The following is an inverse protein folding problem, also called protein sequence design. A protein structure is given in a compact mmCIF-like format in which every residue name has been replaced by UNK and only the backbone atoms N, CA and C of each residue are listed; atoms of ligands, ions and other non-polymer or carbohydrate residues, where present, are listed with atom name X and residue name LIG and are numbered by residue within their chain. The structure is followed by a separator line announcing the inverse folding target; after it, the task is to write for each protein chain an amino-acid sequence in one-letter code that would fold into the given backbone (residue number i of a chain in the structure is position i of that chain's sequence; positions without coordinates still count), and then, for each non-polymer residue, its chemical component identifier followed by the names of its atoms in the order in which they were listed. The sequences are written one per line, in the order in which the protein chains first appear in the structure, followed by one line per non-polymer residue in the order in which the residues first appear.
data_IF_147519209374
#
_entry.id   IF_147519209374
#
_cell.length_a   1.000
_cell.length_b   1.000
_cell.length_c   1.000
_cell.angle_alpha   90.00
_cell.angle_beta   90.00
_cell.angle_gamma   90.00
#
_symmetry.space_group_name_H-M   'P 1'
#
loop_
_entity.id
_entity.type
_entity.pdbx_description
1 polymer ?
#
# COMPACT_ATOMS: atom_id res chain seq x y z
N UNK A 1 52.90 17.38 36.54
CA UNK A 1 52.20 17.69 36.95
C UNK A 1 51.03 16.76 36.34
N UNK A 2 50.41 15.79 36.81
CA UNK A 2 49.69 14.92 36.74
C UNK A 2 48.69 15.39 36.63
N UNK A 3 47.78 15.40 34.92
CA UNK A 3 46.10 15.57 35.26
C UNK A 3 45.85 14.47 35.33
N UNK A 4 44.53 14.32 36.66
CA UNK A 4 43.89 13.21 36.64
C UNK A 4 42.79 13.46 35.83
N UNK A 5 42.25 12.90 34.75
CA UNK A 5 41.12 12.51 34.17
C UNK A 5 40.16 11.45 35.09
N UNK A 6 39.10 12.23 36.03
CA UNK A 6 38.38 11.44 36.31
C UNK A 6 37.91 10.64 35.62
N UNK A 7 37.90 8.98 36.03
CA UNK A 7 36.89 7.58 34.95
C UNK A 7 35.70 7.49 35.09
N UNK A 8 34.97 6.94 34.28
CA UNK A 8 33.54 7.42 33.85
C UNK A 8 32.75 6.25 35.26
N UNK A 9 31.43 6.71 35.07
CA UNK A 9 30.19 6.02 35.40
C UNK A 9 29.66 6.24 36.85
N UNK A 10 29.00 7.21 37.04
CA UNK A 10 28.02 8.22 37.77
C UNK A 10 26.57 8.30 36.95
N UNK A 11 25.77 7.63 37.10
CA UNK A 11 24.45 8.54 36.49
C UNK A 11 24.49 9.91 36.93
N UNK A 12 23.32 10.13 36.00
CA UNK A 12 23.40 11.68 36.07
C UNK A 12 22.82 11.97 38.05
N UNK A 13 22.90 13.14 38.55
CA UNK A 13 22.58 13.14 39.44
C UNK A 13 20.78 13.71 39.92
N UNK A 14 20.46 13.31 40.79
CA UNK A 14 18.75 13.73 40.52
C UNK A 14 18.43 15.13 40.66
N UNK A 15 19.35 15.61 41.04
CA UNK A 15 19.09 17.26 40.55
C UNK A 15 19.57 17.63 39.33
N UNK A 16 19.94 17.05 38.67
CA UNK A 16 20.49 16.78 37.14
C UNK A 16 19.46 16.40 36.12
N UNK A 17 18.80 15.15 36.65
CA UNK A 17 17.70 14.81 36.45
C UNK A 17 16.20 15.44 36.09
N UNK A 18 16.07 16.17 37.57
CA UNK A 18 15.03 16.76 38.13
C UNK A 18 14.98 17.95 37.17
N UNK A 19 16.12 18.70 36.71
CA UNK A 19 16.29 20.34 35.70
C UNK A 19 16.11 19.66 34.15
N UNK A 20 16.53 18.12 34.25
CA UNK A 20 16.59 17.83 32.37
C UNK A 20 15.10 17.94 32.16
N UNK A 21 14.02 17.02 33.47
CA UNK A 21 12.63 16.89 33.44
C UNK A 21 12.08 18.04 33.00
N UNK A 22 12.13 19.51 34.07
CA UNK A 22 12.17 20.20 33.66
C UNK A 22 12.18 21.27 32.41
N UNK A 23 12.96 21.29 32.25
CA UNK A 23 13.57 21.95 30.63
C UNK A 23 12.57 20.91 29.29
N UNK A 24 12.76 19.64 29.42
CA UNK A 24 11.54 18.98 28.64
C UNK A 24 10.44 19.39 28.93
N UNK A 25 9.72 19.29 29.90
CA UNK A 25 8.29 20.00 30.77
C UNK A 25 8.30 21.22 29.93
N UNK A 26 9.02 22.52 29.83
CA UNK A 26 9.51 23.78 29.28
C UNK A 26 8.77 23.62 27.49
N UNK A 27 9.74 22.52 27.14
CA UNK A 27 9.51 22.85 25.57
C UNK A 27 8.47 22.35 24.77
N UNK A 28 8.04 20.83 25.46
CA UNK A 28 6.63 20.12 25.18
C UNK A 28 5.40 21.29 25.35
N UNK A 29 5.57 22.32 26.37
CA UNK A 29 4.42 23.17 26.49
C UNK A 29 4.35 24.26 25.22
N UNK A 30 5.63 24.10 24.71
CA UNK A 30 5.56 25.00 23.45
C UNK A 30 5.98 24.28 21.84
N UNK A 31 5.94 22.78 22.06
CA UNK A 31 6.27 22.19 20.84
C UNK A 31 4.89 21.65 20.16
N UNK A 32 5.46 21.46 18.69
CA UNK A 32 4.01 20.79 18.20
C UNK A 32 3.72 19.51 18.68
N UNK A 33 2.60 19.28 18.64
CA UNK A 33 1.69 18.00 19.27
C UNK A 33 2.43 16.87 18.69
N UNK A 34 3.11 17.02 17.09
CA UNK A 34 3.73 15.91 16.53
C UNK A 34 5.25 15.81 16.52
N UNK A 35 6.01 16.68 17.13
CA UNK A 35 7.37 16.78 17.45
C UNK A 35 7.00 16.00 19.22
N UNK A 36 6.15 16.38 19.73
CA UNK A 36 6.15 15.39 21.11
C UNK A 36 5.80 14.44 20.94
N UNK A 37 4.83 13.83 20.07
CA UNK A 37 4.80 12.60 19.96
C UNK A 37 5.56 11.54 19.25
N UNK A 38 6.53 12.33 18.66
CA UNK A 38 8.21 11.70 18.10
C UNK A 38 8.59 11.27 18.90
N UNK A 39 8.59 11.64 20.23
CA UNK A 39 9.86 11.43 21.36
C UNK A 39 9.44 9.55 21.67
N UNK A 40 10.68 9.33 22.82
CA UNK A 40 10.42 8.17 22.95
C UNK A 40 9.09 8.16 23.99
N UNK A 41 8.30 6.68 24.13
CA UNK A 41 6.93 6.70 24.59
C UNK A 41 7.60 7.00 26.06
N UNK A 42 8.56 6.42 26.67
CA UNK A 42 9.30 6.48 28.11
C UNK A 42 8.87 8.25 28.35
N UNK A 43 9.78 8.84 27.90
CA UNK A 43 9.97 10.74 27.87
C UNK A 43 8.52 11.07 28.09
N UNK A 44 7.55 10.99 27.17
CA UNK A 44 6.38 11.56 26.49
C UNK A 44 5.26 11.02 28.10
N UNK A 45 5.54 9.96 28.61
CA UNK A 45 5.01 9.89 30.14
C UNK A 45 5.69 10.59 31.53
N UNK A 46 6.90 11.26 31.33
CA UNK A 46 6.88 12.32 32.27
C UNK A 46 6.48 13.84 32.34
N UNK A 47 5.94 14.06 31.28
CA UNK A 47 5.63 14.99 30.97
C UNK A 47 4.09 15.81 31.29
N UNK A 48 4.21 16.86 32.21
CA UNK A 48 2.16 17.05 32.45
C UNK A 48 1.48 17.45 31.23
N UNK A 49 0.47 17.27 31.55
CA UNK A 49 -0.67 16.44 29.87
C UNK A 49 -0.22 15.60 28.81
N UNK A 50 1.43 14.62 29.03
CA UNK A 50 1.12 13.54 28.64
C UNK A 50 0.60 12.66 29.16
N UNK A 51 -0.96 12.92 29.86
CA UNK A 51 -1.84 11.66 29.72
C UNK A 51 -2.35 11.63 28.71
N UNK A 52 -1.48 11.41 27.78
CA UNK A 52 -1.84 10.57 26.03
C UNK A 52 -2.40 9.41 27.26
N UNK A 53 -4.14 9.77 26.55
CA UNK A 53 -5.09 8.87 27.55
C UNK A 53 -4.71 6.82 27.22
N UNK A 54 -4.35 6.81 28.47
CA UNK A 54 -3.90 5.32 28.41
C UNK A 54 -4.52 4.54 26.62
N UNK A 55 -3.98 3.97 26.06
CA UNK A 55 -3.96 3.74 24.66
C UNK A 55 -4.43 2.37 25.47
N UNK A 56 -6.33 2.54 24.86
CA UNK A 56 -7.15 1.84 26.16
C UNK A 56 -6.90 0.45 26.04
N UNK A 57 -6.69 -0.12 27.52
CA UNK A 57 -6.71 -1.28 27.45
C UNK A 57 -6.70 -1.89 26.47
N UNK A 58 -6.65 -2.82 25.30
CA UNK A 58 -7.56 -3.16 24.53
C UNK A 58 -7.80 -4.52 24.56
N UNK A 59 -9.11 -4.21 24.64
CA UNK A 59 -9.76 -5.82 24.95
C UNK A 59 -9.38 -6.54 23.94
N UNK A 60 -8.67 -7.98 24.53
CA UNK A 60 -8.34 -9.18 23.78
C UNK A 60 -9.50 -10.11 23.24
N UNK A 61 -10.36 -9.84 24.13
CA UNK A 61 -11.75 -10.67 24.29
C UNK A 61 -12.22 -9.95 23.27
N UNK A 62 -12.29 -11.10 21.80
CA UNK A 62 -13.14 -10.83 20.62
C UNK A 62 -14.36 -11.49 20.93
N UNK A 63 -15.19 -11.09 20.46
CA UNK A 63 -17.26 -11.50 20.38
C UNK A 63 -16.75 -12.91 19.48
N UNK A 64 -16.69 -14.00 19.45
CA UNK A 64 -16.80 -15.42 19.22
C UNK A 64 -17.72 -15.34 17.61
N UNK A 65 -19.02 -15.09 17.87
CA UNK A 65 -20.03 -14.61 16.94
C UNK A 65 -19.77 -13.93 16.03
N UNK A 66 -18.63 -12.59 16.20
CA UNK A 66 -18.78 -11.84 15.15
C UNK A 66 -18.95 -12.24 13.89
N UNK A 67 -19.52 -11.62 12.93
CA UNK A 67 -19.52 -11.43 11.32
C UNK A 67 -19.78 -10.33 11.08
N UNK A 68 -18.46 -9.77 10.39
CA UNK A 68 -18.77 -8.34 9.95
C UNK A 68 -19.60 -8.22 8.38
N UNK A 69 -20.74 -7.24 8.70
CA UNK A 69 -21.47 -7.28 7.53
C UNK A 69 -21.25 -6.20 6.93
N UNK A 70 -21.71 -5.93 5.91
CA UNK A 70 -21.46 -5.36 4.56
C UNK A 70 -21.36 -3.56 5.52
N UNK A 71 -22.48 -3.07 6.25
CA UNK A 71 -22.22 -2.25 6.63
C UNK A 71 -20.66 -1.55 7.77
N UNK A 72 -20.86 -2.89 8.47
CA UNK A 72 -19.27 -2.42 9.12
C UNK A 72 -18.05 -2.79 8.55
N UNK A 73 -18.26 -3.15 7.33
CA UNK A 73 -17.12 -3.38 6.10
C UNK A 73 -16.79 -2.22 5.69
N UNK A 74 -18.00 -1.05 5.32
CA UNK A 74 -17.58 0.19 4.77
C UNK A 74 -17.45 1.11 5.70
N UNK A 75 -17.32 0.89 7.18
CA UNK A 75 -16.77 1.90 8.51
C UNK A 75 -15.70 1.96 8.32
N UNK A 76 -14.35 0.74 7.72
CA UNK A 76 -13.40 0.19 7.87
C UNK A 76 -12.77 1.58 7.21
N UNK A 77 -11.16 2.13 8.04
CA UNK A 77 -10.51 3.12 7.62
C UNK A 77 -9.91 2.26 6.60
N UNK A 78 -9.57 3.02 5.31
CA UNK A 78 -8.37 2.56 4.34
C UNK A 78 -7.21 3.02 4.83
N UNK A 79 -6.26 2.18 5.37
CA UNK A 79 -5.43 2.13 6.18
C UNK A 79 -4.17 2.51 4.82
N UNK A 80 -4.13 2.48 3.61
CA UNK A 80 -3.11 2.58 2.98
C UNK A 80 -3.58 4.06 2.20
N UNK A 81 -4.99 4.92 2.51
CA UNK A 81 -5.11 6.05 1.50
C UNK A 81 -5.22 7.21 2.69
N UNK A 82 -4.49 6.68 4.23
CA UNK A 82 -4.47 7.38 5.63
C UNK A 82 -4.02 8.99 5.12
N UNK A 83 -4.62 10.03 5.90
CA UNK A 83 -4.06 11.38 5.51
C UNK A 83 -2.47 11.22 5.88
N UNK A 84 -1.93 12.57 4.95
CA UNK A 84 -0.17 12.63 4.74
C UNK A 84 0.46 13.06 5.98
N UNK A 85 0.13 12.95 7.28
CA UNK A 85 0.68 13.24 8.41
C UNK A 85 1.35 11.92 8.95
N UNK A 86 0.91 10.99 8.05
CA UNK A 86 1.22 9.18 8.90
C UNK A 86 2.31 9.10 8.34
N UNK A 87 2.54 9.50 6.87
CA UNK A 87 3.81 9.35 5.76
C UNK A 87 5.18 9.78 6.68
N UNK A 88 5.76 9.00 6.87
CA UNK A 88 7.56 9.18 7.86
C UNK A 88 8.31 9.27 6.48
N UNK A 89 9.51 9.76 6.71
CA UNK A 89 10.60 9.94 5.70
C UNK A 89 10.62 11.21 4.27
N UNK A 90 11.22 11.26 3.38
CA UNK A 90 11.30 11.68 2.06
C UNK A 90 10.41 11.73 1.46
N UNK A 91 9.80 12.43 0.83
CA UNK A 91 8.78 12.48 -0.42
C UNK A 91 9.64 12.07 -1.49
N UNK A 92 8.99 11.24 -2.36
CA UNK A 92 9.73 10.57 -3.32
C UNK A 92 8.36 9.89 -4.12
N UNK A 93 8.71 10.22 -5.57
CA UNK A 93 7.27 9.84 -6.10
C UNK A 93 7.79 7.79 -6.74
N UNK A 94 6.49 7.42 -6.32
CA UNK A 94 6.73 6.06 -7.00
C UNK A 94 6.12 5.84 -8.17
N UNK A 95 6.93 5.51 -9.46
CA UNK A 95 6.28 5.54 -10.92
C UNK A 95 5.51 4.66 -10.98
N UNK A 96 5.28 3.34 -10.59
CA UNK A 96 4.83 2.40 -10.65
C UNK A 96 4.35 1.53 -9.67
N UNK A 97 3.42 1.45 -8.96
CA UNK A 97 2.89 -0.13 -8.29
C UNK A 97 1.98 -0.48 -8.04
N UNK A 98 1.82 -1.74 -7.99
CA UNK A 98 0.33 -2.70 -8.44
C UNK A 98 0.64 -4.18 -8.36
N UNK A 99 0.01 -4.83 -9.16
CA UNK A 99 -0.09 -6.07 -8.80
C UNK A 99 0.58 -6.31 -9.88
N UNK A 100 1.52 -7.94 -10.20
CA UNK A 100 2.19 -8.95 -11.18
C UNK A 100 1.30 -10.11 -11.36
N UNK A 101 1.84 -10.54 -12.66
CA UNK A 101 1.56 -12.09 -13.11
C UNK A 101 0.61 -12.37 -12.23
N UNK A 102 -0.96 -12.36 -12.41
CA UNK A 102 -1.97 -12.72 -11.87
C UNK A 102 -2.37 -13.17 -13.11
N UNK A 103 -2.96 -14.52 -12.91
CA UNK A 103 -3.52 -15.73 -14.03
C UNK A 103 -5.27 -15.80 -14.19
N UNK A 104 -5.54 -15.39 -15.51
CA UNK A 104 -7.03 -15.39 -15.64
C UNK A 104 -7.26 -16.04 -17.03
N UNK A 105 -8.46 -16.86 -17.13
CA UNK A 105 -9.11 -17.36 -18.53
C UNK A 105 -9.68 -15.98 -19.02
N UNK A 106 -9.20 -15.93 -20.45
CA UNK A 106 -10.05 -14.80 -20.78
C UNK A 106 -10.01 -15.33 -22.01
N UNK A 107 -11.12 -14.87 -23.19
CA UNK A 107 -11.48 -15.25 -24.07
C UNK A 107 -10.95 -14.19 -25.40
N UNK A 108 -10.28 -14.33 -26.07
CA UNK A 108 -10.02 -13.86 -27.91
C UNK A 108 -10.96 -14.06 -28.51
N UNK A 109 -11.10 -12.70 -29.64
CA UNK A 109 -11.64 -13.33 -30.84
C UNK A 109 -10.67 -13.89 -31.83
N UNK A 110 -10.41 -14.64 -32.84
CA UNK A 110 -9.32 -15.19 -33.36
C UNK A 110 -10.16 -14.17 -34.88
N UNK A 111 -9.01 -14.59 -35.56
CA UNK A 111 -9.30 -13.78 -37.41
C UNK A 111 -10.17 -14.87 -38.02
N UNK A 112 -10.59 -15.94 -37.44
CA UNK A 112 -11.09 -16.65 -38.69
C UNK A 112 -12.59 -17.02 -38.02
N UNK A 113 -13.42 -15.67 -37.15
CA UNK A 113 -14.35 -15.58 -36.66
C UNK A 113 -14.91 -15.89 -35.59
N UNK A 114 -14.00 -17.45 -34.44
CA UNK A 114 -14.26 -17.69 -33.55
C UNK A 114 -13.92 -16.93 -32.67
N UNK A 115 -14.14 -17.77 -31.15
CA UNK A 115 -13.90 -16.99 -29.66
C UNK A 115 -12.53 -18.15 -29.15
N UNK A 116 -11.15 -17.79 -28.46
CA UNK A 116 -10.82 -18.94 -27.93
C UNK A 116 -10.14 -18.26 -26.33
N UNK A 117 -10.63 -19.49 -25.36
CA UNK A 117 -10.53 -18.97 -24.48
C UNK A 117 -8.64 -19.37 -23.76
N UNK A 118 -7.82 -18.49 -23.25
CA UNK A 118 -6.11 -18.66 -23.03
C UNK A 118 -6.34 -18.05 -21.43
N UNK A 119 -5.62 -18.77 -20.95
CA UNK A 119 -4.73 -18.77 -19.94
C UNK A 119 -3.58 -17.11 -19.96
N UNK A 120 -4.04 -16.23 -19.48
CA UNK A 120 -3.46 -14.95 -19.74
C UNK A 120 -3.12 -14.51 -18.23
N UNK A 121 -1.62 -14.01 -18.30
CA UNK A 121 -0.86 -13.37 -16.98
C UNK A 121 -0.96 -11.96 -16.93
N UNK A 122 -1.72 -11.19 -16.04
CA UNK A 122 -2.09 -9.80 -16.02
C UNK A 122 -0.96 -9.09 -15.46
N UNK A 123 -0.28 -7.99 -15.56
CA UNK A 123 0.37 -7.04 -14.61
C UNK A 123 -0.52 -5.82 -15.01
N UNK A 124 -0.70 -5.47 -14.00
CA UNK A 124 -1.73 -3.75 -13.77
C UNK A 124 -1.03 -2.81 -12.87
N UNK A 125 -0.93 -1.40 -13.05
CA UNK A 125 0.29 -0.56 -12.03
C UNK A 125 -0.31 0.71 -12.33
N UNK A 126 -0.28 1.68 -11.72
CA UNK A 126 -0.11 2.82 -11.37
C UNK A 126 0.47 3.64 -10.62
N UNK A 127 0.31 4.76 -11.54
CA UNK A 127 1.58 5.57 -10.83
C UNK A 127 0.90 6.24 -9.34
N UNK A 128 2.01 6.77 -8.26
CA UNK A 128 1.63 7.04 -6.95
C UNK A 128 2.85 8.32 -6.55
N UNK A 129 1.32 9.71 -6.35
CA UNK A 129 1.99 10.48 -6.37
C UNK A 129 2.57 10.70 -4.65
N UNK A 130 3.41 11.82 -4.29
CA UNK A 130 4.49 11.73 -3.30
C UNK A 130 3.64 11.97 -1.91
N UNK A 131 2.07 12.52 -2.02
CA UNK A 131 1.34 12.98 -1.01
C UNK A 131 0.37 11.68 -0.73
N UNK A 132 0.57 10.24 -1.14
CA UNK A 132 0.00 9.47 -0.74
C UNK A 132 0.87 8.09 -0.95
N UNK A 133 0.37 7.42 0.70
CA UNK A 133 1.07 5.95 1.30
C UNK A 133 1.16 5.29 0.48
N UNK A 134 0.38 4.56 -0.23
CA UNK A 134 -0.02 3.54 -0.84
C UNK A 134 -0.98 3.65 -1.86
N UNK A 135 -1.13 2.12 -2.22
CA UNK A 135 -2.47 1.67 -3.12
C UNK A 135 -3.27 0.78 -2.79
N UNK A 136 -4.47 1.03 -2.61
CA UNK A 136 -5.03 -0.49 -2.43
C UNK A 136 -4.77 -1.20 -3.67
N UNK A 137 -3.74 -1.89 -3.57
CA UNK A 137 -3.31 -3.03 -4.33
C UNK A 137 -5.01 -3.90 -5.09
N UNK A 138 -5.77 -4.54 -4.52
CA UNK A 138 -7.25 -5.00 -4.43
C UNK A 138 -7.58 -4.90 -5.40
N UNK A 139 -8.02 -3.45 -5.67
CA UNK A 139 -8.83 -2.71 -6.59
C UNK A 139 -8.54 -2.93 -7.86
N UNK A 140 -7.45 -3.11 -7.99
CA UNK A 140 -6.62 -3.68 -9.68
C UNK A 140 -6.94 -4.81 -9.82
N UNK A 141 -7.41 -5.86 -9.05
CA UNK A 141 -7.96 -6.65 -9.68
C UNK A 141 -8.97 -7.29 -9.68
N UNK A 142 -9.98 -6.28 -8.54
CA UNK A 142 -11.26 -6.56 -8.38
C UNK A 142 -11.76 -5.82 -10.41
N UNK A 143 -10.90 -4.25 -10.01
CA UNK A 143 -11.40 -3.86 -11.75
C UNK A 143 -11.37 -4.60 -12.86
N UNK A 144 -10.36 -5.56 -12.53
CA UNK A 144 -10.01 -6.23 -13.93
C UNK A 144 -11.19 -7.73 -14.07
N UNK A 145 -11.46 -7.82 -12.75
CA UNK A 145 -12.26 -8.80 -12.78
C UNK A 145 -13.59 -8.84 -13.65
N UNK A 146 -14.38 -7.19 -13.07
CA UNK A 146 -15.34 -6.65 -13.52
C UNK A 146 -15.46 -6.57 -14.75
N UNK A 147 -14.14 -6.77 -15.81
CA UNK A 147 -14.36 -6.50 -17.41
C UNK A 147 -13.36 -7.92 -17.59
N UNK A 148 -13.37 -8.68 -17.04
CA UNK A 148 -12.76 -10.37 -17.82
C UNK A 148 -13.77 -11.27 -17.92
N UNK A 149 -15.09 -11.08 -17.38
CA UNK A 149 -16.16 -11.76 -17.96
C UNK A 149 -16.70 -11.53 -19.61
N UNK A 150 -16.33 -10.37 -20.05
CA UNK A 150 -16.70 -9.38 -21.41
C UNK A 150 -15.70 -10.24 -21.80
N UNK A 151 -15.86 -10.17 -23.32
CA UNK A 151 -15.41 -10.73 -25.06
C UNK A 151 -14.13 -9.81 -24.92
N UNK A 152 -13.06 -10.37 -25.13
CA UNK A 152 -11.94 -9.34 -24.52
C UNK A 152 -11.39 -8.76 -26.26
N UNK A 153 -11.84 -7.08 -25.64
CA UNK A 153 -11.35 -6.35 -27.08
C UNK A 153 -10.67 -5.08 -26.11
N UNK A 154 -10.20 -4.18 -27.22
CA UNK A 154 -9.80 -2.95 -26.57
C UNK A 154 -10.43 -2.41 -25.83
N UNK A 155 -11.49 -2.30 -26.00
CA UNK A 155 -12.92 -1.58 -25.60
C UNK A 155 -12.83 -1.93 -23.32
N UNK A 156 -12.80 -3.48 -23.63
CA UNK A 156 -12.53 -3.91 -22.27
C UNK A 156 -11.23 -3.71 -21.17
N UNK A 157 -9.99 -3.35 -22.59
CA UNK A 157 -8.33 -2.44 -21.85
C UNK A 157 -8.95 -0.99 -21.19
N UNK A 158 -9.31 -0.60 -22.21
CA UNK A 158 -9.64 0.90 -22.12
C UNK A 158 -10.37 1.18 -20.53
N UNK A 159 -11.58 0.41 -20.45
CA UNK A 159 -12.77 0.26 -19.22
C UNK A 159 -11.89 -0.11 -18.00
N UNK A 160 -10.75 -0.78 -18.34
CA UNK A 160 -10.00 -1.24 -17.33
C UNK A 160 -9.17 -0.35 -16.90
N UNK A 161 -8.14 0.41 -17.71
CA UNK A 161 -7.36 1.07 -17.47
C UNK A 161 -7.77 2.77 -17.00
N UNK A 162 -9.15 3.07 -17.23
CA UNK A 162 -10.09 3.77 -16.63
C UNK A 162 -10.54 3.76 -14.83
N UNK A 163 -10.82 2.52 -15.10
CA UNK A 163 -11.65 2.37 -13.59
C UNK A 163 -9.87 2.25 -12.95
N UNK A 164 -8.79 1.96 -13.38
CA UNK A 164 -7.69 2.02 -12.41
C UNK A 164 -7.06 3.70 -11.97
N UNK A 165 -7.37 4.26 -13.04
CA UNK A 165 -7.18 5.91 -12.76
C UNK A 165 -8.39 6.31 -11.85
N UNK A 166 -9.65 6.09 -12.02
CA UNK A 166 -10.79 6.99 -10.80
C UNK A 166 -10.67 6.30 -9.61
N UNK A 167 -10.47 4.89 -9.64
CA UNK A 167 -10.85 4.44 -8.75
C UNK A 167 -9.19 3.83 -7.19
N UNK A 168 -8.20 4.77 -8.20
CA UNK A 168 -7.51 4.87 -6.94
C UNK A 168 -6.53 6.54 -6.87
N UNK A 169 -7.26 7.28 -8.16
CA UNK A 169 -7.12 8.42 -7.88
C UNK A 169 -5.69 8.83 -8.79
N UNK A 170 -4.94 8.32 -9.62
CA UNK A 170 -3.71 8.25 -10.28
C UNK A 170 -4.05 8.99 -11.78
N UNK A 171 -2.60 9.23 -12.22
CA UNK A 171 -2.42 10.07 -13.28
C UNK A 171 -2.19 9.14 -14.75
N UNK A 172 -0.97 8.23 -14.26
CA UNK A 172 -0.81 7.09 -15.05
C UNK A 172 -1.10 5.57 -14.64
N UNK A 173 -1.67 4.81 -15.63
CA UNK A 173 -2.13 3.75 -15.27
C UNK A 173 -1.79 2.91 -16.28
N UNK A 174 -0.77 1.49 -15.95
CA UNK A 174 -0.68 0.60 -17.18
C UNK A 174 -1.04 -1.10 -17.09
N UNK A 175 -1.45 -1.49 -18.16
CA UNK A 175 -1.64 -2.42 -17.98
C UNK A 175 -0.82 -3.90 -19.00
N UNK A 176 -0.53 -4.80 -18.83
CA UNK A 176 0.44 -5.67 -19.75
C UNK A 176 -0.26 -7.38 -19.74
N UNK A 177 -0.71 -7.92 -20.68
CA UNK A 177 -1.25 -8.70 -20.94
C UNK A 177 0.04 -9.87 -21.67
N UNK A 178 -0.17 -10.98 -21.57
CA UNK A 178 1.02 -12.25 -21.77
C UNK A 178 -0.26 -13.13 -21.61
N UNK A 179 0.12 -14.01 -23.02
CA UNK A 179 -0.60 -14.95 -23.49
C UNK A 179 0.01 -16.17 -24.25
N UNK A 180 -0.16 -17.14 -24.43
CA UNK A 180 0.67 -17.71 -25.80
C UNK A 180 -1.17 -18.14 -26.11
N UNK A 181 -0.74 -17.69 -28.11
CA UNK A 181 -2.12 -17.76 -28.97
C UNK A 181 -1.50 -18.84 -30.10
N UNK A 182 -1.88 -20.03 -29.73
CA UNK A 182 -2.01 -20.85 -30.90
C UNK A 182 -2.33 -20.58 -32.46
N UNK A 183 -0.93 -20.28 -33.44
CA UNK A 183 -1.52 -19.94 -34.50
C UNK A 183 -1.33 -21.37 -35.19
N UNK A 184 -2.44 -22.15 -36.28
CA UNK A 184 -1.84 -23.06 -37.38
C UNK A 184 -1.32 -22.48 -38.23
N UNK A 185 -0.29 -22.82 -38.76
CA UNK A 185 1.05 -22.84 -39.99
C UNK A 185 0.96 -23.69 -40.63
N UNK A 186 0.85 -23.27 -42.03
CA UNK A 186 1.50 -24.52 -43.12
C UNK A 186 2.48 -24.36 -43.53
N UNK A 187 2.81 -26.00 -43.42
CA UNK A 187 4.59 -25.78 -43.51
C UNK A 187 4.81 -25.44 -45.26
N UNK A 188 5.62 -24.43 -45.71
CA UNK A 188 5.89 -24.03 -46.90
C UNK A 188 6.63 -25.51 -47.81
N UNK A 189 7.00 -26.45 -47.27
CA UNK A 189 8.28 -27.39 -47.81
C UNK A 189 7.22 -28.77 -47.96
N UNK A 190 6.27 -29.04 -46.82
CA UNK A 190 6.03 -30.30 -46.65
C UNK A 190 4.61 -30.36 -46.99
N UNK A 191 3.88 -28.86 -46.95
CA UNK A 191 2.78 -28.40 -46.94
C UNK A 191 1.56 -29.20 -45.76
N UNK A 192 2.04 -29.86 -44.63
CA UNK A 192 2.08 -30.17 -43.52
C UNK A 192 1.02 -28.98 -42.62
N UNK A 193 0.46 -29.09 -41.89
CA UNK A 193 -0.13 -28.05 -40.96
C UNK A 193 0.16 -28.35 -39.86
N UNK A 194 0.59 -26.85 -38.65
CA UNK A 194 1.05 -27.69 -37.09
C UNK A 194 0.47 -26.31 -36.58
N UNK A 195 0.83 -26.11 -35.12
CA UNK A 195 0.53 -25.25 -34.25
C UNK A 195 1.93 -24.24 -34.38
N UNK A 196 1.65 -23.12 -33.87
CA UNK A 196 2.93 -22.53 -33.35
C UNK A 196 2.64 -21.29 -32.34
#
# INVERSE_FOLDING_TARGET
MNIQCPGPDEGPEREEAERALEVLRAWAASADPVEVAGLDPAIARLLPGGEVANYPALSRTYPADFAPDAAYKATMPDLQNGPASLIQGARKLIQHVGISNFRLPISYHTRDGGDITLETSVTGTVSLEETKKGINMSRIMRSFYEHADKTFSYDVIEAALDDYKSDLDSLDARIEMQFSYPARVNSLRSGLTGYQ
#
